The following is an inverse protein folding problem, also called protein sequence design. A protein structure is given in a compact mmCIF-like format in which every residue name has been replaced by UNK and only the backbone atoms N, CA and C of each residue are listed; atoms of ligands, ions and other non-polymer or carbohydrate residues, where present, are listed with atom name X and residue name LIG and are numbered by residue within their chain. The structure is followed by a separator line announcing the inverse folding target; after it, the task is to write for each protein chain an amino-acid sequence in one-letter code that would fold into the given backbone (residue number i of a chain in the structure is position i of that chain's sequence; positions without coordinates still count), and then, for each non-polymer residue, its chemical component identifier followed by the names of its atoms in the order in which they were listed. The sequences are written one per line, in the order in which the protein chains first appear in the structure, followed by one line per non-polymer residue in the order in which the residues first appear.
data_IF_102240662099
#
_entry.id   IF_102240662099
#
_cell.length_a   1.000
_cell.length_b   1.000
_cell.length_c   1.000
_cell.angle_alpha   90.00
_cell.angle_beta   90.00
_cell.angle_gamma   90.00
#
_symmetry.space_group_name_H-M   'P 1'
#
loop_
_entity.id
_entity.type
_entity.pdbx_description
1 polymer ?
#
# COMPACT_ATOMS: atom_id res chain seq x y z
N UNK A 1 0.27 17.17 9.99
CA UNK A 1 -0.91 15.98 10.06
C UNK A 1 0.47 15.08 9.33
N UNK A 2 0.15 13.85 10.41
CA UNK A 2 0.87 12.31 10.44
C UNK A 2 -0.24 11.70 8.88
N UNK A 3 1.23 10.95 8.56
CA UNK A 3 -0.08 10.13 7.60
C UNK A 3 -1.06 8.82 8.34
N UNK A 4 -0.66 8.70 9.48
CA UNK A 4 -1.32 7.55 10.06
C UNK A 4 -2.94 8.42 9.90
N UNK A 5 -3.11 9.67 10.34
CA UNK A 5 -4.08 10.56 11.38
C UNK A 5 -4.73 10.74 9.58
N UNK A 6 -3.87 11.35 8.32
CA UNK A 6 -4.36 11.23 7.13
C UNK A 6 -5.06 10.31 7.11
N UNK A 7 -4.56 8.95 6.56
CA UNK A 7 -5.54 7.78 6.35
C UNK A 7 -6.33 6.88 6.86
N UNK A 8 -6.33 7.57 8.26
CA UNK A 8 -7.20 6.94 9.12
C UNK A 8 -8.89 7.81 8.54
N UNK A 9 -8.95 8.90 7.95
CA UNK A 9 -9.77 10.10 7.78
C UNK A 9 -10.05 10.00 5.67
N UNK A 10 -8.94 10.18 5.30
CA UNK A 10 -9.14 9.76 3.58
C UNK A 10 -10.05 8.98 3.07
N UNK A 11 -10.72 9.22 2.56
CA UNK A 11 -11.30 8.64 1.82
C UNK A 11 -10.80 8.60 -0.08
N UNK A 12 -10.65 7.78 -0.67
CA UNK A 12 -10.50 7.76 -2.06
C UNK A 12 -9.86 6.40 -2.89
N UNK A 13 -9.09 6.48 -4.00
CA UNK A 13 -8.79 5.58 -4.60
C UNK A 13 -7.07 5.40 -4.76
N UNK A 14 -6.43 4.25 -4.08
CA UNK A 14 -5.06 4.42 -4.40
C UNK A 14 -5.02 3.36 -4.83
N UNK A 15 -3.46 3.33 -5.77
CA UNK A 15 -2.63 2.54 -6.85
C UNK A 15 -1.47 2.49 -6.30
N UNK A 16 -1.22 1.36 -6.21
CA UNK A 16 0.03 1.00 -5.81
C UNK A 16 1.00 0.38 -6.91
N UNK A 17 1.85 0.53 -7.36
CA UNK A 17 2.78 0.29 -8.52
C UNK A 17 3.91 -0.11 -8.09
N UNK A 18 4.17 -1.41 -9.04
CA UNK A 18 5.72 -1.94 -8.66
C UNK A 18 6.42 -2.37 -10.34
N UNK A 19 7.69 -2.89 -10.02
CA UNK A 19 8.10 -3.53 -10.88
C UNK A 19 8.80 -4.23 -10.70
N UNK A 20 9.01 -5.81 -11.92
CA UNK A 20 10.09 -6.68 -11.81
C UNK A 20 11.27 -6.12 -11.72
N UNK A 21 12.14 -7.23 -11.97
CA UNK A 21 13.94 -6.72 -11.85
C UNK A 21 14.18 -6.22 -13.25
N UNK A 22 13.19 -6.71 -13.85
CA UNK A 22 13.39 -5.92 -15.42
C UNK A 22 13.51 -4.42 -15.79
N UNK A 23 12.42 -4.07 -14.82
CA UNK A 23 11.57 -3.03 -14.58
C UNK A 23 10.76 -2.80 -15.23
N UNK A 24 9.72 -4.04 -16.05
CA UNK A 24 8.82 -3.90 -16.19
C UNK A 24 7.57 -3.41 -14.94
N UNK A 25 6.68 -2.68 -15.40
CA UNK A 25 5.59 -2.04 -14.54
C UNK A 25 4.68 -2.56 -14.41
N UNK A 26 3.72 -2.64 -13.60
CA UNK A 26 2.45 -2.95 -12.81
C UNK A 26 1.93 -2.03 -12.04
N UNK A 27 0.58 -1.77 -11.90
CA UNK A 27 -0.19 -0.78 -11.55
C UNK A 27 -1.15 -1.64 -10.91
N UNK A 28 -1.78 -1.56 -9.60
CA UNK A 28 -2.69 -2.00 -8.81
C UNK A 28 -3.70 -1.52 -7.81
N UNK A 29 -4.84 -1.47 -8.01
CA UNK A 29 -5.72 -0.97 -6.79
C UNK A 29 -5.52 -1.12 -5.68
N UNK A 30 -4.81 -0.70 -4.44
CA UNK A 30 -5.10 -1.13 -3.33
C UNK A 30 -5.82 -0.08 -2.65
N UNK A 31 -5.77 -0.40 -1.48
CA UNK A 31 -6.44 0.32 -0.55
C UNK A 31 -5.52 0.99 0.40
N UNK A 32 -6.03 2.08 1.11
CA UNK A 32 -4.96 2.85 2.28
C UNK A 32 -4.38 2.07 2.96
N UNK A 33 -2.88 1.89 3.14
CA UNK A 33 -2.13 1.40 4.05
C UNK A 33 -2.75 1.39 5.71
N UNK A 34 -1.92 0.62 6.22
CA UNK A 34 -1.59 0.49 7.51
C UNK A 34 -0.40 1.38 8.02
N UNK A 35 -0.48 2.52 8.68
CA UNK A 35 0.56 3.09 9.02
C UNK A 35 0.80 2.64 10.42
N UNK A 36 2.32 2.56 10.41
CA UNK A 36 2.47 1.74 11.89
C UNK A 36 3.17 2.64 12.77
N UNK A 37 3.05 1.97 13.99
CA UNK A 37 3.78 3.61 14.88
C UNK A 37 5.52 4.12 14.62
N UNK A 38 5.91 2.92 13.84
CA UNK A 38 7.74 3.23 14.00
C UNK A 38 7.48 4.45 12.12
N UNK A 39 6.63 4.32 11.59
CA UNK A 39 6.37 5.26 10.53
C UNK A 39 6.38 4.09 9.14
N UNK A 40 6.97 3.19 8.83
CA UNK A 40 6.40 1.86 8.01
C UNK A 40 5.03 1.65 7.98
N UNK A 41 4.67 2.06 6.70
CA UNK A 41 3.42 1.34 6.39
C UNK A 41 3.53 0.28 5.62
N UNK A 42 2.10 -0.57 5.78
CA UNK A 42 1.98 -1.95 5.76
C UNK A 42 0.58 -2.28 4.62
N UNK A 43 0.99 -3.33 3.53
CA UNK A 43 -0.22 -3.87 3.32
C UNK A 43 -0.23 -5.06 2.89
N UNK A 44 -2.09 -5.57 2.69
CA UNK A 44 -1.78 -6.94 2.66
C UNK A 44 -2.35 -7.30 1.17
N UNK A 45 -1.70 -8.49 0.99
CA UNK A 45 -1.12 -8.73 -0.68
C UNK A 45 -1.27 -10.19 -0.85
N UNK A 46 -2.18 -10.28 -1.74
CA UNK A 46 -2.30 -12.17 -2.15
C UNK A 46 -0.85 -12.49 -3.36
N UNK A 47 -0.86 -13.48 -3.30
CA UNK A 47 0.42 -13.65 -4.57
C UNK A 47 0.21 -13.73 -5.85
N UNK A 48 0.06 -12.36 -5.89
CA UNK A 48 -0.74 -11.69 -7.79
C UNK A 48 1.24 -11.41 -8.07
N UNK A 49 0.81 -10.45 -9.66
CA UNK A 49 2.01 -9.92 -9.78
C UNK A 49 2.60 -8.43 -8.49
N UNK A 50 1.77 -7.95 -8.02
CA UNK A 50 1.94 -6.95 -7.22
C UNK A 50 2.83 -7.79 -6.48
N UNK A 51 3.08 -8.65 -5.45
CA UNK A 51 3.44 -9.84 -4.43
C UNK A 51 5.26 -10.02 -5.38
N UNK A 52 4.87 -10.72 -6.39
CA UNK A 52 5.89 -11.31 -7.85
C UNK A 52 7.02 -10.24 -7.38
N UNK A 53 6.59 -9.12 -8.04
CA UNK A 53 7.40 -7.98 -8.52
C UNK A 53 8.22 -7.86 -7.35
N UNK A 54 7.48 -7.64 -5.63
CA UNK A 54 8.45 -6.87 -4.90
C UNK A 54 9.09 -8.27 -4.25
N UNK A 55 9.35 -9.23 -4.98
CA UNK A 55 9.97 -10.49 -4.04
C UNK A 55 11.25 -10.27 -5.46
N UNK A 56 11.62 -9.11 -6.21
CA UNK A 56 13.14 -8.73 -6.94
C UNK A 56 12.80 -7.87 -7.48
N UNK A 57 11.87 -6.92 -7.24
CA UNK A 57 12.57 -5.52 -7.12
C UNK A 57 11.65 -4.39 -5.38
N UNK A 58 12.20 -4.37 -4.69
CA UNK A 58 12.10 -3.89 -3.22
C UNK A 58 10.58 -2.28 -3.41
N UNK A 59 11.05 -1.17 -4.64
CA UNK A 59 10.64 -0.34 -4.98
C UNK A 59 9.37 -0.39 -5.51
N UNK A 60 8.42 0.68 -4.85
CA UNK A 60 7.19 0.66 -4.82
C UNK A 60 6.92 2.19 -4.97
N UNK A 61 5.89 2.50 -5.66
CA UNK A 61 5.06 4.11 -5.40
C UNK A 61 3.59 3.74 -5.28
N UNK A 62 3.08 4.32 -4.21
CA UNK A 62 1.78 4.43 -3.88
C UNK A 62 1.22 5.74 -4.03
N UNK A 63 0.07 5.98 -5.12
CA UNK A 63 -0.69 7.04 -5.40
C UNK A 63 -2.03 7.23 -4.89
N UNK A 64 -2.14 8.05 -4.03
CA UNK A 64 -3.77 8.01 -3.36
C UNK A 64 -4.16 9.50 -3.93
N UNK A 65 -5.36 9.20 -4.56
CA UNK A 65 -5.81 10.46 -4.84
C UNK A 65 -7.83 10.71 -4.36
N UNK A 66 -7.82 11.33 -3.27
CA UNK A 66 -9.08 11.68 -2.66
C UNK A 66 -9.83 11.91 -3.25
N UNK A 67 -11.25 11.45 -2.88
CA UNK A 67 -12.52 11.44 -3.46
C UNK A 67 -13.13 13.05 -3.49
N UNK A 68 -13.97 13.69 -4.82
CA UNK A 68 -14.35 14.96 -4.61
C UNK A 68 -13.18 15.55 -5.42
N UNK A 69 -13.55 16.77 -5.87
CA UNK A 69 -13.30 17.68 -6.95
C UNK A 69 -11.43 17.91 -6.84
N UNK A 70 -10.61 18.51 -7.81
CA UNK A 70 -9.61 19.63 -7.36
C UNK A 70 -8.23 18.42 -6.85
N UNK A 71 -8.15 17.22 -7.52
CA UNK A 71 -6.97 16.27 -7.49
C UNK A 71 -6.17 16.11 -6.73
N UNK A 72 -6.91 16.11 -5.50
CA UNK A 72 -6.09 15.98 -3.87
C UNK A 72 -5.52 14.63 -3.37
N UNK A 73 -4.17 14.56 -3.20
CA UNK A 73 -3.75 13.25 -2.61
C UNK A 73 -2.55 13.26 -2.93
N UNK A 74 -1.55 12.06 -2.08
CA UNK A 74 -0.47 11.92 -2.13
C UNK A 74 0.16 11.25 -2.92
N UNK A 75 1.91 11.12 -3.25
CA UNK A 75 2.62 10.11 -3.93
C UNK A 75 3.28 9.55 -2.70
N UNK A 76 3.52 8.11 -1.96
CA UNK A 76 4.62 7.69 -1.22
C UNK A 76 5.43 6.66 -2.41
N UNK A 77 6.62 7.52 -1.99
CA UNK A 77 8.16 6.68 -2.64
C UNK A 77 8.34 5.66 -1.66
N UNK A 78 8.13 3.85 -2.09
CA UNK A 78 8.12 2.85 -0.89
C UNK A 78 9.40 2.11 -1.23
N UNK A 79 10.31 1.68 0.34
CA UNK A 79 10.77 0.74 -0.12
C UNK A 79 10.40 -0.56 0.79
N UNK A 80 10.34 -1.59 0.60
CA UNK A 80 10.64 -2.78 0.40
C UNK A 80 11.16 -3.35 1.57
N UNK A 81 11.21 -3.82 3.00
CA UNK A 81 11.51 -3.95 4.20
C UNK A 81 11.90 -5.30 4.31
N UNK A 82 10.49 -5.76 4.45
CA UNK A 82 9.99 -7.37 4.81
C UNK A 82 8.33 -7.62 4.90
N UNK A 83 8.31 -9.05 4.93
CA UNK A 83 7.58 -9.28 4.76
C UNK A 83 6.93 -10.53 5.74
N UNK A 84 5.55 -10.19 5.99
CA UNK A 84 5.18 -11.37 7.19
C UNK A 84 3.76 -12.26 6.32
N UNK A 85 3.81 -13.39 7.49
CA UNK A 85 2.81 -14.31 7.01
C UNK A 85 1.77 -15.01 7.81
N UNK A 86 1.88 -14.72 8.93
CA UNK A 86 1.45 -15.00 10.16
C UNK A 86 -0.21 -14.99 9.83
N UNK A 87 -1.16 -15.87 10.14
CA UNK A 87 -2.64 -15.79 9.56
C UNK A 87 -3.83 -14.77 10.73
N UNK A 88 -2.91 -14.84 12.28
CA UNK A 88 -3.53 -13.95 13.29
C UNK A 88 -3.29 -12.72 13.01
N UNK A 89 -1.98 -12.20 13.04
CA UNK A 89 -1.95 -10.80 12.43
C UNK A 89 -2.15 -10.53 11.28
N UNK A 90 -2.31 -11.29 10.53
CA UNK A 90 -3.02 -10.32 9.21
C UNK A 90 -4.23 -10.32 9.29
N UNK A 91 -5.30 -11.24 10.05
CA UNK A 91 -6.87 -11.04 10.40
C UNK A 91 -6.87 -10.04 11.20
N UNK A 92 -6.32 -9.92 12.10
CA UNK A 92 -6.43 -8.65 13.02
C UNK A 92 -6.52 -7.54 12.28
N UNK A 93 -5.53 -6.84 11.49
CA UNK A 93 -5.46 -6.22 10.43
C UNK A 93 -6.32 -5.87 9.16
N UNK A 94 -7.31 -7.24 8.95
CA UNK A 94 -7.77 -7.34 7.59
C UNK A 94 -9.47 -6.56 8.18
N UNK A 95 -9.57 -5.55 7.06
CA UNK A 95 -10.45 -4.63 7.14
C UNK A 95 -11.81 -5.15 6.61
N UNK A 96 -11.94 -5.95 5.28
CA UNK A 96 -12.95 -6.77 5.06
C UNK A 96 -12.52 -8.19 5.03
N UNK A 97 -13.52 -9.00 5.46
CA UNK A 97 -13.09 -10.42 5.53
C UNK A 97 -14.18 -11.28 4.73
N UNK A 98 -13.82 -11.92 4.14
CA UNK A 98 -14.21 -12.86 3.25
C UNK A 98 -14.46 -14.03 4.38
N UNK A 99 -15.70 -14.68 3.65
CA UNK A 99 -16.11 -15.94 4.29
C UNK A 99 -14.72 -17.20 3.66
N UNK A 100 -14.46 -17.98 4.90
CA UNK A 100 -13.38 -18.67 5.27
C UNK A 100 -13.34 -19.53 3.98
N UNK A 101 -13.90 -20.00 3.13
CA UNK A 101 -13.82 -21.13 1.61
C UNK A 101 -13.49 -20.30 0.53
N UNK A 102 -14.25 -18.78 0.91
CA UNK A 102 -13.68 -17.63 -0.56
C UNK A 102 -12.25 -17.18 -0.25
N UNK A 103 -12.13 -17.30 0.98
CA UNK A 103 -10.69 -16.37 1.23
C UNK A 103 -9.75 -17.85 0.98
N UNK A 104 -9.98 -18.90 1.31
CA UNK A 104 -9.01 -20.11 0.95
C UNK A 104 -9.14 -20.08 -0.51
N UNK A 105 -10.03 -20.05 -1.81
CA UNK A 105 -10.04 -20.25 -2.91
C UNK A 105 -9.18 -19.25 -3.37
N UNK A 106 -9.01 -17.61 -2.91
CA UNK A 106 -8.23 -16.64 -3.20
C UNK A 106 -6.49 -16.93 -3.15
N UNK A 107 -6.49 -18.00 -2.12
CA UNK A 107 -4.78 -17.85 -1.54
C UNK A 107 -3.96 -17.42 -0.71
N UNK A 108 -3.02 -17.78 -0.04
CA UNK A 108 -2.33 -17.17 1.08
C UNK A 108 -1.91 -15.77 0.78
N UNK A 109 -2.13 -15.26 1.94
CA UNK A 109 -1.88 -13.50 2.22
C UNK A 109 -0.86 -12.97 2.94
N UNK A 110 -0.03 -12.02 2.25
CA UNK A 110 1.06 -11.67 3.08
C UNK A 110 0.86 -10.16 3.55
N UNK A 111 1.30 -9.65 4.64
CA UNK A 111 1.49 -8.45 5.27
C UNK A 111 3.26 -7.79 4.75
N UNK A 112 2.97 -7.12 3.44
CA UNK A 112 4.00 -6.34 3.39
C UNK A 112 4.22 -5.18 3.82
N UNK A 113 5.61 -5.06 4.68
CA UNK A 113 6.05 -3.71 4.76
C UNK A 113 7.18 -2.34 4.40
N UNK A 114 6.77 -1.61 4.16
CA UNK A 114 7.66 -0.70 3.21
C UNK A 114 8.01 0.81 4.13
N UNK A 115 9.52 1.09 4.18
CA UNK A 115 9.75 2.11 4.40
C UNK A 115 9.16 3.50 3.40
N UNK A 116 8.52 4.12 3.99
CA UNK A 116 8.28 5.30 3.20
C UNK A 116 9.68 6.50 2.79
N UNK A 117 10.10 6.48 1.59
CA UNK A 117 11.50 7.18 1.49
C UNK A 117 11.15 8.99 1.00
N UNK A 118 9.88 8.66 0.52
CA UNK A 118 9.67 10.54 0.25
C UNK A 118 8.28 10.23 -0.15
N UNK A 119 7.60 11.14 0.42
CA UNK A 119 5.91 11.94 -0.14
C UNK A 119 5.96 13.14 -0.97
N UNK A 120 5.26 12.97 -1.66
CA UNK A 120 4.86 13.99 -3.07
C UNK A 120 3.84 14.27 -2.87
N UNK A 121 2.86 16.09 -3.07
CA UNK A 121 1.42 15.94 -3.29
C UNK A 121 1.12 14.94 -4.59
N UNK A 122 -0.24 15.14 -4.79
CA UNK A 122 -0.98 14.33 -6.42
C UNK A 122 -0.34 14.77 -7.22
N UNK A 123 -0.09 15.88 -7.45
CA UNK A 123 0.59 16.66 -8.43
C UNK A 123 1.54 17.31 -8.15
N UNK A 124 2.72 17.29 -8.96
CA UNK A 124 3.56 18.06 -8.93
C UNK A 124 4.79 18.04 -7.47
N UNK A 125 5.52 19.02 -7.46
CA UNK A 125 5.77 19.09 -6.08
C UNK A 125 5.09 19.98 -5.51
N UNK A 126 6.55 20.60 -4.53
CA UNK A 126 5.60 20.78 -2.93
C UNK A 126 5.02 19.97 -1.69
N UNK A 127 4.49 20.59 -0.92
CA UNK A 127 3.41 20.50 0.52
C UNK A 127 2.93 19.49 0.24
N UNK A 128 3.31 18.51 0.60
CA UNK A 128 2.02 17.51 0.46
C UNK A 128 0.94 17.26 1.49
N UNK A 129 -0.23 16.81 1.66
CA UNK A 129 -1.16 17.01 2.87
C UNK A 129 -0.57 16.25 3.97
N UNK A 130 -0.05 15.39 3.90
CA UNK A 130 0.15 14.71 5.50
C UNK A 130 2.26 13.97 5.09
N UNK A 131 2.38 14.10 6.08
CA UNK A 131 4.20 13.32 6.30
C UNK A 131 4.17 12.28 7.43
#
# INVERSE_FOLDING_TARGET
MTLKNYFEFASGTGVLSTADAGGKVDAAIYSTPHVMDDGTVAFIMRERLTHENLQSNPFATYLFMEDGPGYKGLRLYLKKIREENEPELIASMTRRHLKPELDAQKGPKHLVYFAVEKILPLIGSGEPPAR
#
